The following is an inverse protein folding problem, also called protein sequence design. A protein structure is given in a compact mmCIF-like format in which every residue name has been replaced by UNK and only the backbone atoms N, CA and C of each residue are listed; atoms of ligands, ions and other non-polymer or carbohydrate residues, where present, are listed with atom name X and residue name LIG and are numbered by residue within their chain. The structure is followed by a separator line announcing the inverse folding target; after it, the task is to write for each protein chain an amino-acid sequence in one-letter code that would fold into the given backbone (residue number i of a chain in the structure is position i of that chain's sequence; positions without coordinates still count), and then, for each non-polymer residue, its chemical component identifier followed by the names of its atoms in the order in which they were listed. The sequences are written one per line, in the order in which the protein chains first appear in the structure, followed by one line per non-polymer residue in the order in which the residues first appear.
data_IF_426634042473
#
_entry.id   IF_426634042473
#
_cell.length_a   1.000
_cell.length_b   1.000
_cell.length_c   1.000
_cell.angle_alpha   90.00
_cell.angle_beta   90.00
_cell.angle_gamma   90.00
#
_symmetry.space_group_name_H-M   'P 1'
#
loop_
_entity.id
_entity.type
_entity.pdbx_description
1 polymer ?
#
# COMPACT_ATOMS: atom_id res chain seq x y z
N UNK A 1 6.59 -4.77 -28.57
CA UNK A 1 5.42 -4.47 -29.16
C UNK A 1 4.77 -5.66 -29.18
N UNK A 2 4.85 -6.72 -30.06
CA UNK A 2 4.35 -7.90 -30.43
C UNK A 2 4.52 -8.98 -29.17
N UNK A 3 5.18 -9.33 -28.55
CA UNK A 3 5.60 -10.12 -27.70
C UNK A 3 3.99 -9.76 -26.15
N UNK A 4 4.34 -8.48 -26.29
CA UNK A 4 2.97 -7.68 -25.64
C UNK A 4 1.65 -8.01 -25.60
N UNK A 5 1.38 -8.02 -27.17
CA UNK A 5 -0.05 -7.99 -27.82
C UNK A 5 -0.60 -9.43 -27.36
N UNK A 6 0.75 -10.62 -27.24
CA UNK A 6 0.44 -12.26 -27.09
C UNK A 6 0.02 -12.11 -25.79
N UNK A 7 1.26 -11.61 -25.17
CA UNK A 7 1.38 -11.90 -23.79
C UNK A 7 0.27 -11.26 -22.31
N UNK A 8 0.31 -9.95 -22.83
CA UNK A 8 -0.76 -9.14 -22.50
C UNK A 8 -1.50 -7.79 -22.66
N UNK A 9 -2.11 -8.47 -23.65
CA UNK A 9 -3.09 -7.15 -24.33
C UNK A 9 -3.38 -5.95 -23.70
N UNK A 10 -3.72 -6.15 -22.36
CA UNK A 10 -4.02 -4.98 -21.36
C UNK A 10 -3.33 -3.80 -21.15
N UNK A 11 -1.96 -4.15 -22.05
CA UNK A 11 -0.55 -3.26 -21.60
C UNK A 11 -0.67 -2.57 -23.13
N UNK A 12 -1.27 -2.71 -24.20
CA UNK A 12 -1.15 -2.48 -25.21
C UNK A 12 -1.94 -0.68 -25.44
N UNK A 13 -2.77 -0.53 -24.97
CA UNK A 13 -3.40 0.28 -24.90
C UNK A 13 -3.00 1.51 -23.77
N UNK A 14 -1.89 1.07 -22.84
CA UNK A 14 -1.36 2.26 -21.96
C UNK A 14 0.12 2.62 -22.31
N UNK A 15 0.53 1.63 -23.79
CA UNK A 15 1.86 2.51 -24.31
C UNK A 15 1.39 3.44 -25.30
N UNK A 16 0.16 3.06 -26.18
CA UNK A 16 -0.18 3.62 -27.40
C UNK A 16 -0.97 5.00 -26.69
N UNK A 17 -1.36 5.22 -25.24
CA UNK A 17 -2.01 6.33 -24.58
C UNK A 17 -0.54 7.05 -24.31
N UNK A 18 0.43 6.35 -24.20
CA UNK A 18 1.96 7.32 -23.69
C UNK A 18 1.46 7.26 -21.78
N UNK A 19 1.25 6.06 -21.36
CA UNK A 19 1.24 6.09 -19.81
C UNK A 19 2.28 5.48 -19.44
N UNK A 20 2.75 4.73 -20.15
CA UNK A 20 4.22 4.12 -20.23
C UNK A 20 5.04 4.30 -21.21
N UNK A 21 6.26 4.55 -20.82
CA UNK A 21 7.37 5.30 -21.65
C UNK A 21 8.20 3.75 -22.20
N UNK A 22 8.02 4.02 -23.70
CA UNK A 22 8.68 2.58 -24.10
C UNK A 22 10.07 1.92 -23.63
N UNK A 23 11.04 2.91 -23.42
CA UNK A 23 12.05 2.94 -23.18
C UNK A 23 12.45 2.38 -21.25
N UNK A 24 11.34 2.58 -20.65
CA UNK A 24 11.21 1.21 -19.10
C UNK A 24 10.34 0.77 -19.08
N UNK A 25 9.87 0.37 -20.56
CA UNK A 25 8.62 -0.91 -20.53
C UNK A 25 9.44 -1.99 -20.03
N UNK A 26 10.66 -2.66 -20.52
CA UNK A 26 11.33 -3.74 -20.63
C UNK A 26 11.27 -4.51 -18.79
N UNK A 27 11.81 -3.66 -18.07
CA UNK A 27 12.09 -3.80 -16.71
C UNK A 27 10.86 -4.03 -16.11
N UNK A 28 10.16 -3.08 -16.36
CA UNK A 28 8.82 -2.64 -15.35
C UNK A 28 7.81 -3.84 -15.81
N UNK A 29 7.51 -4.64 -16.96
CA UNK A 29 6.86 -5.64 -17.47
C UNK A 29 7.11 -6.69 -16.97
N UNK A 30 8.60 -6.85 -16.84
CA UNK A 30 9.07 -8.08 -16.76
C UNK A 30 8.78 -8.49 -15.33
N UNK A 31 8.96 -7.47 -14.54
CA UNK A 31 9.02 -7.17 -13.37
C UNK A 31 7.29 -7.73 -12.52
N UNK A 32 6.22 -6.63 -13.38
CA UNK A 32 5.02 -7.05 -12.89
C UNK A 32 4.16 -8.36 -13.77
N UNK A 33 4.82 -8.47 -15.16
CA UNK A 33 4.49 -10.21 -15.25
C UNK A 33 4.88 -11.38 -14.63
N UNK A 34 5.82 -11.67 -14.28
CA UNK A 34 6.39 -12.23 -13.53
C UNK A 34 5.35 -12.39 -12.13
N UNK A 35 5.02 -11.23 -11.78
CA UNK A 35 3.88 -11.26 -10.31
C UNK A 35 2.58 -11.53 -10.79
N UNK A 36 2.53 -11.19 -11.94
CA UNK A 36 1.12 -11.45 -12.29
C UNK A 36 0.92 -12.74 -12.83
N UNK A 37 1.58 -13.38 -13.60
CA UNK A 37 1.80 -14.88 -14.26
C UNK A 37 1.55 -15.65 -12.33
N UNK A 38 2.94 -15.05 -11.88
CA UNK A 38 2.66 -16.14 -10.75
C UNK A 38 1.15 -16.08 -9.63
N UNK A 39 1.00 -14.95 -9.78
CA UNK A 39 -0.16 -14.72 -8.96
C UNK A 39 -1.43 -15.19 -9.59
N UNK A 40 -2.02 -15.13 -11.08
CA UNK A 40 -2.76 -15.81 -11.75
C UNK A 40 -2.52 -17.26 -11.19
N UNK A 41 -1.30 -17.70 -11.95
CA UNK A 41 -1.52 -19.37 -11.17
C UNK A 41 -1.68 -19.43 -10.00
N UNK A 42 -1.57 -19.44 -9.08
CA UNK A 42 -1.81 -18.99 -7.47
C UNK A 42 -3.57 -18.97 -7.22
N UNK A 43 -4.17 -18.20 -7.93
CA UNK A 43 -5.82 -18.19 -8.42
C UNK A 43 -6.52 -18.99 -9.15
N UNK A 44 -5.99 -19.59 -9.93
CA UNK A 44 -6.07 -20.78 -11.25
C UNK A 44 -6.62 -22.18 -10.32
N UNK A 45 -5.88 -22.46 -9.54
CA UNK A 45 -5.54 -23.70 -8.67
C UNK A 45 -6.69 -23.39 -7.72
N UNK A 46 -7.56 -24.71 -7.91
CA UNK A 46 -9.28 -24.41 -7.52
C UNK A 46 -8.98 -24.95 -5.46
N UNK A 47 -7.82 -25.06 -5.05
CA UNK A 47 -7.71 -25.56 -3.34
C UNK A 47 -6.43 -24.29 -2.56
N UNK A 48 -7.22 -23.24 -2.47
CA UNK A 48 -6.15 -22.87 -1.46
C UNK A 48 -6.73 -23.32 -0.09
N UNK A 49 -5.74 -23.69 0.38
CA UNK A 49 -5.74 -24.35 1.97
C UNK A 49 -5.57 -23.11 2.73
N UNK A 50 -5.92 -22.32 3.40
CA UNK A 50 -5.67 -21.34 4.52
C UNK A 50 -5.43 -21.77 5.84
N UNK A 51 -4.51 -21.96 6.94
CA UNK A 51 -4.79 -22.48 7.89
C UNK A 51 -4.88 -21.15 8.74
N UNK A 52 -6.34 -21.15 9.17
CA UNK A 52 -7.47 -20.32 10.55
C UNK A 52 -7.01 -20.78 11.76
N UNK A 53 -6.31 -19.87 12.57
CA UNK A 53 -6.09 -20.02 14.14
C UNK A 53 -7.53 -20.39 14.92
N UNK A 54 -7.96 -21.76 15.08
CA UNK A 54 -9.23 -21.87 15.78
C UNK A 54 -9.21 -21.05 17.61
N UNK A 55 -9.65 -20.06 17.71
CA UNK A 55 -9.45 -19.67 19.08
C UNK A 55 -10.04 -20.68 20.35
N UNK A 56 -10.84 -21.40 19.83
CA UNK A 56 -11.52 -22.39 20.59
C UNK A 56 -10.96 -23.88 20.96
N UNK A 57 -10.15 -24.37 19.99
CA UNK A 57 -9.52 -25.33 19.88
C UNK A 57 -8.12 -25.16 20.29
N UNK A 58 -7.04 -23.56 20.18
CA UNK A 58 -6.37 -23.38 19.87
C UNK A 58 -5.33 -24.16 18.84
N UNK A 59 -5.54 -24.33 17.66
CA UNK A 59 -5.43 -25.32 16.97
C UNK A 59 -5.58 -24.48 15.84
N UNK A 60 -4.29 -24.87 14.67
CA UNK A 60 -4.60 -23.97 13.59
C UNK A 60 -5.30 -25.34 12.45
N UNK A 61 -6.30 -25.04 12.11
CA UNK A 61 -7.09 -25.51 11.02
C UNK A 61 -7.17 -25.28 9.82
N UNK A 62 -6.94 -25.92 9.00
CA UNK A 62 -7.09 -25.98 7.65
C UNK A 62 -8.86 -25.39 7.10
N UNK A 63 -8.89 -24.01 6.63
CA UNK A 63 -10.39 -23.91 5.62
C UNK A 63 -9.72 -23.93 5.03
N UNK A 64 -11.19 -24.43 3.83
CA UNK A 64 -11.22 -23.99 2.36
C UNK A 64 -11.10 -22.82 2.21
N UNK A 65 -10.64 -21.54 1.41
CA UNK A 65 -11.05 -20.34 1.00
C UNK A 65 -11.97 -20.53 -0.04
N UNK A 66 -13.29 -20.03 0.20
CA UNK A 66 -14.00 -19.77 -0.63
C UNK A 66 -13.42 -18.59 -1.48
N UNK A 67 -13.60 -19.63 -3.30
CA UNK A 67 -12.60 -19.11 -4.20
C UNK A 67 -13.01 -17.95 -4.77
N UNK A 68 -12.43 -17.00 -4.99
CA UNK A 68 -11.98 -16.34 -6.36
C UNK A 68 -12.32 -16.84 -7.67
N UNK A 69 -13.33 -17.47 -7.93
CA UNK A 69 -12.93 -18.17 -9.06
C UNK A 69 -12.74 -17.32 -10.28
N UNK A 70 -12.13 -16.11 -10.42
CA UNK A 70 -11.76 -15.37 -11.27
C UNK A 70 -10.50 -15.31 -10.85
N UNK A 71 -9.50 -14.19 -11.87
CA UNK A 71 -7.97 -14.11 -12.23
C UNK A 71 -7.96 -13.09 -11.45
N UNK A 72 -6.83 -12.50 -10.86
CA UNK A 72 -6.85 -11.00 -10.45
C UNK A 72 -7.27 -10.20 -11.46
N UNK A 73 -6.71 -10.11 -12.43
CA UNK A 73 -7.10 -9.37 -13.95
C UNK A 73 -8.67 -9.69 -14.02
N UNK A 74 -9.35 -10.56 -14.03
CA UNK A 74 -10.81 -10.59 -14.34
C UNK A 74 -11.33 -9.84 -12.86
N UNK A 75 -10.52 -9.85 -11.33
CA UNK A 75 -11.32 -9.15 -10.38
C UNK A 75 -11.22 -7.38 -10.71
N UNK A 76 -9.80 -7.32 -11.21
CA UNK A 76 -9.67 -5.61 -11.55
C UNK A 76 -10.55 -5.09 -12.49
N UNK A 77 -11.14 -5.90 -13.22
CA UNK A 77 -11.70 -5.53 -14.28
C UNK A 77 -13.40 -5.30 -13.89
N UNK A 78 -13.78 -6.26 -13.23
CA UNK A 78 -14.87 -6.07 -12.20
C UNK A 78 -14.89 -4.94 -11.18
N UNK A 79 -14.12 -5.01 -10.72
CA UNK A 79 -14.12 -3.56 -9.41
C UNK A 79 -13.77 -2.51 -9.90
N UNK A 80 -12.68 -2.58 -10.47
CA UNK A 80 -12.29 -0.42 -11.51
C UNK A 80 -11.98 -0.76 -12.39
N UNK A 81 -13.10 -0.63 -13.68
CA UNK A 81 -13.46 -1.44 -15.18
C UNK A 81 -12.38 0.17 -15.82
N UNK A 82 -12.55 1.12 -15.00
CA UNK A 82 -12.32 2.51 -15.43
C UNK A 82 -10.62 2.64 -15.14
N UNK A 83 -10.17 1.76 -14.63
CA UNK A 83 -8.62 1.98 -14.08
C UNK A 83 -7.89 0.60 -14.91
N UNK A 84 -6.73 0.74 -15.74
CA UNK A 84 -5.86 -0.48 -16.01
C UNK A 84 -5.24 -1.04 -14.83
N UNK A 85 -5.37 -2.01 -15.84
CA UNK A 85 -4.84 -3.49 -14.45
C UNK A 85 -3.85 -3.39 -13.93
N UNK A 86 -2.74 -2.68 -15.11
CA UNK A 86 -1.06 -2.57 -14.27
C UNK A 86 -1.25 -1.73 -13.07
N UNK A 87 -2.11 -0.36 -13.29
CA UNK A 87 -1.98 0.11 -12.37
C UNK A 87 -2.68 -0.09 -10.93
N UNK A 88 -3.79 -0.91 -11.28
CA UNK A 88 -4.53 -1.99 -9.86
C UNK A 88 -3.35 -2.57 -9.57
N UNK A 89 -2.67 -2.80 -10.34
CA UNK A 89 -1.58 -4.32 -10.29
C UNK A 89 -0.42 -3.13 -9.48
N UNK A 90 0.30 -2.19 -9.49
CA UNK A 90 0.79 -1.59 -9.19
C UNK A 90 0.98 -1.11 -7.67
N UNK A 91 -0.53 -0.86 -7.28
CA UNK A 91 -1.18 -0.58 -5.89
C UNK A 91 -0.92 -2.09 -5.18
N UNK A 92 -1.58 -2.93 -5.45
CA UNK A 92 -1.30 -4.21 -4.97
C UNK A 92 -0.30 -4.99 -4.82
N UNK A 93 1.16 -4.38 -5.61
CA UNK A 93 2.12 -4.98 -5.66
C UNK A 93 2.67 -4.04 -4.48
N UNK A 94 2.72 -2.69 -4.22
CA UNK A 94 3.17 -1.60 -3.12
C UNK A 94 2.37 -2.25 -2.18
N UNK A 95 1.70 -2.90 -1.72
CA UNK A 95 0.63 -3.15 -0.68
C UNK A 95 1.52 -4.41 -0.19
N UNK A 96 2.10 -5.58 -0.85
CA UNK A 96 2.60 -6.59 -0.27
C UNK A 96 3.60 -6.69 0.68
N UNK A 97 3.53 -8.02 1.67
CA UNK A 97 5.19 -8.17 2.52
C UNK A 97 5.65 -8.24 1.90
N UNK A 98 7.57 -8.11 2.46
CA UNK A 98 8.32 -8.24 1.86
C UNK A 98 8.67 -10.14 1.64
N UNK A 99 7.86 -10.80 2.58
CA UNK A 99 8.32 -12.35 2.84
C UNK A 99 7.69 -12.56 1.24
N UNK A 100 7.01 -12.19 0.36
CA UNK A 100 5.87 -12.58 -1.02
C UNK A 100 7.03 -12.82 -1.89
N UNK A 101 8.13 -12.40 -2.22
CA UNK A 101 9.48 -12.56 -3.02
C UNK A 101 9.28 -11.26 -3.82
N UNK A 102 8.38 -10.34 -3.51
CA UNK A 102 8.27 -9.18 -4.50
C UNK A 102 9.41 -8.14 -3.90
N UNK A 103 11.11 -8.16 -4.16
CA UNK A 103 12.19 -7.53 -3.62
C UNK A 103 11.86 -5.97 -3.92
N UNK A 104 11.07 -5.41 -4.83
CA UNK A 104 11.76 -3.85 -5.63
C UNK A 104 10.59 -3.44 -5.01
N UNK A 105 9.15 -3.92 -5.37
CA UNK A 105 7.59 -3.02 -5.52
C UNK A 105 7.01 -2.68 -4.19
N UNK A 106 7.18 -3.17 -3.05
CA UNK A 106 6.78 -2.94 -1.36
C UNK A 106 7.66 -1.60 -1.12
N UNK A 107 6.19 -1.29 -0.38
CA UNK A 107 5.73 -0.07 0.17
C UNK A 107 7.36 0.10 1.13
N UNK A 108 8.06 -0.21 1.55
CA UNK A 108 9.16 -0.10 2.18
C UNK A 108 10.41 0.15 1.50
N UNK A 109 10.55 -0.69 0.28
CA UNK A 109 11.53 0.17 -0.81
C UNK A 109 11.47 0.94 -1.68
N UNK A 110 9.99 1.16 -2.05
CA UNK A 110 9.80 2.07 -2.94
C UNK A 110 10.13 3.78 -2.07
N UNK A 111 8.99 3.74 -0.82
CA UNK A 111 8.93 4.89 -0.08
C UNK A 111 10.69 5.11 0.66
N UNK A 112 11.75 3.65 0.94
CA UNK A 112 13.22 4.21 0.84
C UNK A 112 13.43 5.18 -0.14
N UNK A 113 13.25 4.60 -1.28
CA UNK A 113 14.10 5.62 -2.51
C UNK A 113 13.16 6.65 -2.70
N UNK A 114 12.25 6.97 -2.39
CA UNK A 114 11.69 8.22 -2.52
C UNK A 114 11.49 9.17 -1.61
N UNK A 115 11.78 8.70 -0.30
CA UNK A 115 12.89 9.28 0.68
C UNK A 115 13.66 9.91 0.11
N UNK A 116 14.71 9.15 -0.01
CA UNK A 116 15.73 9.51 -0.46
C UNK A 116 16.63 10.13 -1.20
N UNK A 117 15.96 10.18 -2.24
CA UNK A 117 15.87 10.70 -3.53
C UNK A 117 17.00 10.17 -4.56
N UNK A 118 16.91 8.76 -4.21
CA UNK A 118 17.88 7.83 -4.96
C UNK A 118 16.82 8.00 -6.59
N UNK A 119 17.96 7.93 -7.64
CA UNK A 119 16.86 7.43 -8.64
C UNK A 119 17.33 6.30 -9.09
N UNK A 120 16.00 6.03 -9.26
CA UNK A 120 15.72 4.44 -10.11
C UNK A 120 14.62 3.88 -10.73
N UNK A 121 15.22 3.75 -12.45
CA UNK A 121 14.04 3.76 -13.10
C UNK A 121 12.59 2.93 -12.70
N UNK A 122 12.79 2.21 -12.30
CA UNK A 122 11.68 1.03 -11.34
C UNK A 122 10.82 1.80 -10.48
N UNK A 123 11.34 2.46 -9.63
CA UNK A 123 10.78 2.69 -8.73
C UNK A 123 9.97 4.19 -9.38
N UNK A 124 10.61 4.83 -9.92
CA UNK A 124 9.78 6.16 -10.90
C UNK A 124 8.87 5.72 -11.51
N UNK A 125 9.34 4.46 -12.29
CA UNK A 125 7.54 3.83 -13.06
C UNK A 125 6.21 3.48 -12.26
N UNK A 126 7.11 2.49 -11.04
CA UNK A 126 6.34 1.78 -9.83
C UNK A 126 5.16 2.95 -9.11
N UNK A 127 6.01 4.17 -9.40
CA UNK A 127 5.45 5.34 -8.29
C UNK A 127 4.61 6.23 -9.08
N UNK A 128 4.94 6.59 -10.30
CA UNK A 128 3.91 6.75 -11.31
C UNK A 128 2.77 6.39 -11.36
N UNK A 129 2.85 4.87 -11.71
CA UNK A 129 1.31 3.99 -12.09
C UNK A 129 0.63 4.13 -11.16
N UNK A 130 1.31 3.89 -9.82
CA UNK A 130 0.52 4.22 -8.12
C UNK A 130 -0.25 5.41 -8.01
N UNK A 131 0.62 6.63 -8.25
CA UNK A 131 0.35 8.18 -8.82
C UNK A 131 -1.05 8.07 -9.37
N UNK A 132 -0.80 7.64 -10.62
CA UNK A 132 -1.88 7.25 -12.30
C UNK A 132 -3.26 6.79 -11.13
N UNK A 133 -3.39 5.25 -10.43
CA UNK A 133 -4.07 4.52 -10.15
C UNK A 133 -4.75 5.38 -8.81
N UNK A 134 -4.34 5.83 -8.38
CA UNK A 134 -4.67 7.15 -6.56
C UNK A 134 -5.55 7.77 -7.57
N UNK A 135 -5.23 8.30 -8.41
CA UNK A 135 -6.08 9.52 -9.21
C UNK A 135 -7.51 9.69 -9.88
N UNK A 136 -7.38 8.01 -10.07
CA UNK A 136 -8.50 7.53 -10.39
C UNK A 136 -9.77 6.66 -9.63
N UNK A 137 -9.13 6.71 -8.54
CA UNK A 137 -9.58 6.29 -7.36
C UNK A 137 -10.92 7.42 -6.00
N UNK A 138 -11.66 6.68 -5.77
CA UNK A 138 -12.53 7.80 -4.87
C UNK A 138 -11.89 8.21 -3.86
N UNK A 139 -12.24 9.67 -3.97
CA UNK A 139 -11.30 9.96 -2.38
C UNK A 139 -12.05 9.81 -1.02
N UNK A 140 -11.35 9.93 -0.23
CA UNK A 140 -12.05 9.66 1.03
C UNK A 140 -11.83 10.94 1.94
N UNK A 141 -13.04 11.13 2.59
CA UNK A 141 -12.96 12.34 3.54
C UNK A 141 -13.36 12.06 4.97
N UNK A 142 -12.51 12.29 5.83
CA UNK A 142 -12.62 11.93 7.76
C UNK A 142 -11.17 11.68 8.05
N UNK A 143 -11.67 11.14 9.01
CA UNK A 143 -10.33 10.48 9.92
C UNK A 143 -9.41 9.32 9.87
N UNK A 144 -8.45 8.94 9.52
CA UNK A 144 -8.07 7.71 9.53
C UNK A 144 -6.74 8.03 10.03
N UNK A 145 -6.14 6.68 10.62
CA UNK A 145 -5.21 6.42 11.89
C UNK A 145 -4.06 5.48 10.83
N UNK A 146 -2.33 5.99 11.36
CA UNK A 146 -1.35 5.14 10.84
C UNK A 146 -0.52 5.14 12.32
N UNK A 147 0.28 3.69 12.27
CA UNK A 147 0.97 3.41 13.35
C UNK A 147 2.39 3.23 12.88
N UNK A 148 2.90 4.19 13.70
CA UNK A 148 4.96 4.19 13.13
C UNK A 148 5.38 4.05 14.37
N UNK A 149 7.08 3.05 14.39
CA UNK A 149 7.45 3.24 15.84
C UNK A 149 8.96 3.86 15.11
N UNK A 150 9.04 4.70 15.56
CA UNK A 150 10.39 6.31 14.98
C UNK A 150 11.40 6.55 15.89
N UNK A 151 12.37 6.60 16.04
CA UNK A 151 13.42 7.72 17.02
C UNK A 151 12.78 9.01 17.52
N UNK A 152 13.05 9.05 18.62
CA UNK A 152 12.68 10.14 18.97
C UNK A 152 13.33 11.49 18.70
N UNK A 153 14.52 11.25 17.43
CA UNK A 153 14.86 12.17 17.23
C UNK A 153 14.61 12.73 15.58
N UNK A 154 13.81 11.60 15.03
CA UNK A 154 12.89 11.60 14.05
C UNK A 154 11.55 11.85 13.92
N UNK A 155 10.93 12.02 15.15
CA UNK A 155 10.04 12.52 15.32
C UNK A 155 10.08 13.81 16.03
N UNK A 156 10.81 14.00 16.63
CA UNK A 156 10.89 15.81 16.70
C UNK A 156 11.18 16.67 15.56
N UNK A 157 12.03 16.05 15.28
CA UNK A 157 12.39 17.01 13.73
C UNK A 157 11.65 16.81 12.21
N UNK A 158 10.59 15.70 12.58
CA UNK A 158 9.36 15.49 11.29
C UNK A 158 8.26 16.13 11.90
N UNK A 159 7.95 16.53 13.05
CA UNK A 159 6.64 16.99 13.44
C UNK A 159 6.71 17.23 14.63
N UNK A 160 7.35 17.31 16.10
CA UNK A 160 7.36 18.48 17.55
C UNK A 160 7.40 19.55 17.44
N UNK A 161 8.89 19.51 16.18
CA UNK A 161 9.46 20.72 15.93
C UNK A 161 8.82 21.96 15.14
N UNK A 162 7.92 21.41 14.34
CA UNK A 162 6.70 21.52 13.35
C UNK A 162 4.99 21.92 13.52
N UNK A 163 4.89 21.73 14.57
CA UNK A 163 3.57 21.85 15.07
C UNK A 163 3.06 23.78 14.54
N UNK A 164 1.81 23.09 14.39
CA UNK A 164 1.74 24.51 12.94
C UNK A 164 1.93 24.85 11.88
N UNK A 165 3.07 23.87 11.75
CA UNK A 165 3.61 23.91 10.12
C UNK A 165 3.02 23.12 9.27
N UNK A 166 3.11 23.39 7.84
CA UNK A 166 3.01 22.40 6.39
C UNK A 166 4.18 21.63 6.65
N UNK A 167 4.35 20.23 6.61
CA UNK A 167 4.77 19.15 6.34
C UNK A 167 4.25 18.48 5.47
N UNK A 168 5.31 17.82 4.74
CA UNK A 168 5.26 16.63 3.18
C UNK A 168 5.80 15.21 3.36
N UNK A 169 5.77 14.02 3.35
CA UNK A 169 6.56 12.82 3.07
C UNK A 169 6.56 13.10 0.95
N UNK A 170 8.07 12.93 0.90
CA UNK A 170 8.48 12.29 0.19
C UNK A 170 7.72 11.07 -0.67
N UNK A 171 7.10 9.87 0.15
CA UNK A 171 6.97 8.82 -0.21
C UNK A 171 5.58 8.93 -0.04
N UNK A 172 4.69 7.73 -0.34
CA UNK A 172 3.28 7.64 0.06
C UNK A 172 3.16 7.01 1.24
N UNK A 173 1.95 8.14 1.53
CA UNK A 173 1.44 7.30 3.58
C UNK A 173 0.18 6.49 3.36
N UNK A 174 0.73 5.48 3.80
CA UNK A 174 -0.73 4.38 3.91
C UNK A 174 -1.01 4.70 5.40
N UNK A 175 -2.30 4.73 5.69
CA UNK A 175 -3.12 4.06 7.06
C UNK A 175 -4.52 3.92 6.69
N UNK A 176 -5.31 3.54 7.58
CA UNK A 176 -6.44 2.84 7.60
C UNK A 176 -7.69 3.57 8.72
N UNK A 177 -8.42 3.09 8.27
CA UNK A 177 -10.04 3.56 8.49
C UNK A 177 -10.12 3.28 9.71
N UNK A 178 -10.04 2.32 10.40
CA UNK A 178 -9.77 1.84 11.77
C UNK A 178 -8.51 1.99 12.67
N UNK A 179 -8.91 2.06 13.98
CA UNK A 179 -7.12 1.77 14.99
C UNK A 179 -6.67 0.95 15.17
N UNK A 180 -7.26 -0.10 15.31
CA UNK A 180 -6.43 -1.89 15.04
C UNK A 180 -5.70 -1.98 14.64
N UNK A 181 -5.81 -1.50 13.35
CA UNK A 181 -4.84 -2.22 12.17
C UNK A 181 -3.69 -1.32 12.62
N UNK A 182 -3.23 0.19 12.60
CA UNK A 182 -1.99 0.86 13.69
C UNK A 182 -1.85 0.27 14.81
N UNK A 183 -2.59 0.05 15.60
CA UNK A 183 -2.32 -0.60 16.80
C UNK A 183 -1.51 -1.97 16.82
N UNK A 184 -1.79 -2.55 15.91
CA UNK A 184 -1.15 -3.59 15.66
C UNK A 184 0.79 -3.72 15.07
N UNK A 185 0.70 -2.16 14.53
CA UNK A 185 2.01 -2.21 14.08
C UNK A 185 2.85 -1.82 15.18
N UNK A 186 2.52 -0.75 15.69
CA UNK A 186 2.88 -0.16 17.16
C UNK A 186 2.60 -1.02 18.44
N UNK A 187 2.15 -1.79 18.30
CA UNK A 187 2.18 -3.29 19.70
C UNK A 187 3.33 -4.31 19.96
N UNK A 188 4.28 -4.30 18.41
CA UNK A 188 5.11 -5.26 18.83
C UNK A 188 6.01 -5.38 20.08
N UNK A 189 6.71 -6.42 19.68
CA UNK A 189 7.99 -6.33 21.19
C UNK A 189 9.02 -6.14 20.63
N UNK A 190 10.13 -5.77 21.51
CA UNK A 190 11.56 -5.84 21.20
C UNK A 190 11.44 -3.78 20.54
N UNK A 191 10.76 -2.80 20.80
CA UNK A 191 11.14 -1.42 20.67
C UNK A 191 12.07 -0.95 21.15
N UNK A 192 13.38 -0.61 20.81
CA UNK A 192 14.22 0.32 21.40
C UNK A 192 14.01 1.16 22.11
N UNK A 193 14.93 1.26 22.99
CA UNK A 193 14.43 2.47 23.92
C UNK A 193 14.51 3.90 23.64
N UNK A 194 15.02 3.97 22.77
CA UNK A 194 15.59 5.20 21.52
C UNK A 194 14.42 5.65 21.18
N UNK A 195 13.37 4.73 20.93
CA UNK A 195 12.30 4.60 19.89
C UNK A 195 10.78 5.08 20.68
N UNK A 196 9.69 5.62 19.97
CA UNK A 196 8.65 5.90 20.40
C UNK A 196 7.47 5.15 19.68
N UNK A 197 6.52 4.86 20.54
CA UNK A 197 5.17 4.44 19.14
C UNK A 197 4.63 6.12 18.99
N UNK A 198 4.22 5.83 17.93
CA UNK A 198 3.43 7.24 16.99
C UNK A 198 2.08 6.62 16.77
N UNK A 199 1.29 7.43 16.78
CA UNK A 199 -0.41 7.24 16.69
C UNK A 199 -0.47 8.53 15.27
N UNK A 200 -1.14 8.58 14.09
CA UNK A 200 -0.90 9.89 13.20
C UNK A 200 -2.40 9.62 13.18
N UNK A 201 -3.54 10.29 13.87
CA UNK A 201 -4.62 10.86 13.43
C UNK A 201 -4.89 12.08 12.36
N UNK A 202 -5.36 11.25 11.00
CA UNK A 202 -5.13 12.05 10.10
C UNK A 202 -6.20 12.33 9.55
N UNK A 203 -6.45 14.04 9.90
CA UNK A 203 -8.18 14.50 9.05
C UNK A 203 -7.41 14.15 7.27
N UNK A 204 -8.17 13.36 6.66
CA UNK A 204 -7.78 13.30 4.93
C UNK A 204 -9.07 14.14 4.33
N UNK A 205 -8.61 14.43 3.01
CA UNK A 205 -9.60 15.19 2.04
C UNK A 205 -9.60 14.80 0.86
N UNK A 206 -8.66 14.39 0.37
CA UNK A 206 -7.91 13.71 -1.03
C UNK A 206 -7.28 11.94 -0.70
N UNK A 207 -6.94 11.44 0.37
CA UNK A 207 -7.04 10.53 0.52
C UNK A 207 -7.65 9.26 -0.28
N UNK A 208 -6.99 8.09 -0.58
CA UNK A 208 -8.00 7.12 -1.59
C UNK A 208 -7.93 6.06 -1.23
N UNK A 209 -9.30 5.43 -1.27
CA UNK A 209 -9.49 4.08 -0.61
C UNK A 209 -9.28 3.13 -1.59
N UNK A 210 -8.29 2.34 -1.40
CA UNK A 210 -7.59 1.25 -1.95
C UNK A 210 -7.95 -0.08 -1.60
N UNK A 211 -8.79 -0.23 -0.53
CA UNK A 211 -9.48 -1.45 0.13
C UNK A 211 -9.53 -2.81 -1.03
N UNK A 212 -9.94 -2.21 -1.60
CA UNK A 212 -9.91 -3.75 -2.30
C UNK A 212 -9.16 -4.07 -3.44
N UNK A 213 -8.01 -3.46 -3.70
CA UNK A 213 -7.19 -3.35 -4.76
C UNK A 213 -5.94 -3.97 -4.03
N UNK A 214 -5.80 -3.67 -2.53
CA UNK A 214 -4.55 -4.02 -1.68
C UNK A 214 -4.78 -5.29 -1.18
N UNK A 215 -3.48 -6.06 -1.33
CA UNK A 215 -3.04 -7.02 -0.98
C UNK A 215 -4.31 -7.97 0.18
N UNK A 216 -3.91 -6.85 1.51
CA UNK A 216 -4.75 -7.05 2.56
C UNK A 216 -6.13 -6.51 2.88
N UNK A 217 -7.21 -7.06 1.52
CA UNK A 217 -8.19 -6.69 1.40
C UNK A 217 -9.00 -7.74 1.16
N UNK A 218 -8.95 -8.65 2.36
CA UNK A 218 -9.99 -9.46 2.88
C UNK A 218 -10.31 -10.72 2.13
N UNK A 219 -10.02 -10.50 0.82
CA UNK A 219 -10.09 -11.60 -0.43
C UNK A 219 -8.43 -12.21 -0.96
N UNK A 220 -7.51 -11.50 -1.16
CA UNK A 220 -6.22 -12.06 -1.50
C UNK A 220 -6.00 -12.37 0.04
N UNK A 221 -5.66 -11.88 0.95
CA UNK A 221 -5.23 -12.63 2.24
C UNK A 221 -7.19 -12.52 3.17
N UNK A 222 -6.68 -13.14 4.55
CA UNK A 222 -7.68 -13.14 5.64
C UNK A 222 -8.08 -11.86 6.17
N UNK A 223 -6.71 -10.88 6.17
CA UNK A 223 -6.68 -9.66 6.46
C UNK A 223 -7.16 -8.69 5.81
N UNK A 224 -8.19 -7.66 6.14
CA UNK A 224 -8.43 -6.17 5.28
C UNK A 224 -8.26 -5.19 6.58
N UNK A 225 -7.54 -4.83 5.99
CA UNK A 225 -6.54 -3.38 6.50
C UNK A 225 -7.47 -2.11 6.08
N UNK A 226 -8.07 -2.15 5.13
CA UNK A 226 -9.07 -0.94 5.38
C UNK A 226 -8.64 0.45 4.77
N UNK A 227 -7.70 -0.13 3.95
CA UNK A 227 -6.26 0.64 3.64
C UNK A 227 -7.09 2.33 2.95
N UNK A 228 -6.40 3.38 3.48
CA UNK A 228 -6.41 4.73 2.51
C UNK A 228 -4.94 5.25 1.99
N UNK A 229 -4.58 5.08 0.93
CA UNK A 229 -3.29 6.08 0.37
C UNK A 229 -3.63 7.11 0.21
N UNK A 230 -2.00 7.56 1.33
CA UNK A 230 -1.93 9.06 0.41
C UNK A 230 -1.11 9.67 -1.22
N UNK A 231 -0.96 9.81 -1.78
CA UNK A 231 -0.16 10.18 -2.84
C UNK A 231 1.25 10.52 -2.28
N UNK A 232 2.68 10.51 -2.78
CA UNK A 232 3.34 10.85 -2.56
C UNK A 232 3.49 12.64 -2.83
N UNK A 233 4.21 12.92 -1.92
CA UNK A 233 4.26 14.55 -1.76
C UNK A 233 3.24 15.07 -0.75
N UNK A 234 2.05 14.24 -0.55
CA UNK A 234 0.89 14.90 -0.05
C UNK A 234 1.12 16.00 1.36
N UNK A 235 0.78 17.07 1.28
CA UNK A 235 0.45 18.52 2.75
C UNK A 235 -0.03 18.09 4.03
N UNK A 236 0.27 18.14 5.00
CA UNK A 236 0.01 17.93 5.92
C UNK A 236 0.26 19.16 7.10
N UNK A 237 -1.07 20.03 7.76
CA UNK A 237 -0.87 20.67 8.97
C UNK A 237 -0.10 19.65 9.57
N UNK A 238 0.52 19.94 10.71
CA UNK A 238 0.77 19.67 12.20
C UNK A 238 -0.18 20.20 12.94
N UNK A 239 -1.10 19.85 13.84
CA UNK A 239 -2.33 20.17 14.13
C UNK A 239 -1.97 20.59 15.80
N UNK A 240 -1.71 19.23 16.47
CA UNK A 240 -1.20 18.97 17.40
C UNK A 240 -0.91 17.30 17.85
N UNK A 241 -0.21 17.54 19.25
CA UNK A 241 0.39 16.67 19.34
C UNK A 241 -0.01 16.09 21.11
N UNK A 242 -0.49 14.73 21.28
CA UNK A 242 -0.98 14.25 22.79
C UNK A 242 0.02 13.27 23.08
N UNK A 243 0.49 12.86 24.41
CA UNK A 243 1.23 11.97 24.96
C UNK A 243 -0.04 11.07 25.64
N UNK A 244 -0.52 10.07 25.33
CA UNK A 244 -1.48 8.98 26.00
C UNK A 244 -1.06 8.46 27.09
N UNK A 245 -1.81 7.93 28.21
CA UNK A 245 -0.91 7.56 28.92
C UNK A 245 0.01 6.19 29.30
N UNK A 246 0.40 5.57 28.32
CA UNK A 246 0.87 4.42 28.24
C UNK A 246 2.35 5.27 27.72
N UNK A 247 2.80 6.40 26.82
CA UNK A 247 3.88 7.01 26.75
C UNK A 247 3.78 6.97 25.03
N UNK A 248 2.50 6.80 24.68
CA UNK A 248 2.46 6.73 22.91
C UNK A 248 1.84 8.07 22.44
N UNK A 249 2.77 8.75 21.74
CA UNK A 249 2.66 9.81 21.22
C UNK A 249 1.20 9.92 20.14
N UNK A 250 0.70 11.02 20.12
CA UNK A 250 -0.91 11.13 19.02
C UNK A 250 -0.23 12.55 18.17
N UNK A 251 0.00 12.20 17.00
CA UNK A 251 -0.20 13.38 16.24
C UNK A 251 -1.22 13.70 15.22
N UNK A 252 -1.60 14.65 15.36
CA UNK A 252 -3.08 15.16 14.73
C UNK A 252 -2.53 15.76 13.31
N UNK A 253 -2.54 15.14 12.21
CA UNK A 253 -2.54 15.79 10.95
C UNK A 253 -3.68 16.34 10.09
N UNK A 254 -4.06 17.37 9.66
CA UNK A 254 -4.94 17.37 8.78
C UNK A 254 -4.09 17.87 7.31
N UNK A 255 -4.85 17.16 6.18
CA UNK A 255 -4.19 17.32 5.08
C UNK A 255 -4.45 18.57 4.44
N UNK A 256 -3.98 19.44 3.48
CA UNK A 256 -3.80 20.50 2.89
C UNK A 256 -4.24 20.72 1.56
#
# INVERSE_FOLDING_TARGET
LKIFETACPAFVPLIEEGIIENDIMDLTIQYYMDDFIRDNDKYIREDFKVNVYNKTEKTFVRKRRTNLAMSRVEYYNKIYPHIPEVQQAAVNAYTQAISSGNKGATSREINRRLRNGTEDEYVDVASRLISQALSRLPKYEGVVYRGETMSIKKLQERFLDHIGDVVSDKGFISSSLYMDTPMKFISRAGIPKSHKRVIFEIQSKNGRNISNISEFNGIFTLENQHEILFDKGTKFLVKKRRIEGDGTYRIILVEQ
#
